data_IF_332642037271
#
_entry.id   IF_332642037271
#
_cell.length_a   1.000
_cell.length_b   1.000
_cell.length_c   1.000
_cell.angle_alpha   90.00
_cell.angle_beta   90.00
_cell.angle_gamma   90.00
#
_symmetry.space_group_name_H-M   'P 1'
#
loop_
_entity.id
_entity.type
_entity.pdbx_description
1 polymer ?
#
# COMPACT_ATOMS: atom_id res chain seq x y z
N UNK A 1 2.62 -8.06 18.45
CA UNK A 1 2.41 -9.01 17.23
C UNK A 1 2.54 -8.20 15.56
N UNK A 2 3.04 -8.59 14.97
CA UNK A 2 3.09 -8.41 13.48
C UNK A 2 2.30 -8.57 13.31
N UNK A 3 1.57 -7.91 12.05
CA UNK A 3 0.73 -8.38 10.97
C UNK A 3 1.03 -7.99 9.36
N UNK A 4 0.41 -8.74 8.51
CA UNK A 4 0.17 -9.01 6.84
C UNK A 4 -1.37 -8.62 7.08
N UNK A 5 -1.49 -7.65 6.53
CA UNK A 5 -3.17 -7.13 6.24
C UNK A 5 -3.23 -7.46 4.11
N UNK A 6 -3.75 -8.32 3.76
CA UNK A 6 -3.52 -8.70 2.50
C UNK A 6 -4.91 -9.65 2.53
N UNK A 7 -5.32 -9.62 1.09
CA UNK A 7 -5.95 -10.63 0.20
C UNK A 7 -5.09 -12.14 0.46
N UNK A 8 -5.79 -13.22 0.62
CA UNK A 8 -5.90 -14.24 0.82
C UNK A 8 -5.11 -14.93 -0.78
N UNK A 9 -5.29 -14.75 -1.69
CA UNK A 9 -4.60 -14.35 -3.01
C UNK A 9 -3.80 -13.41 -3.62
N UNK A 10 -3.10 -12.17 -2.56
CA UNK A 10 -2.22 -11.39 -2.79
C UNK A 10 -0.74 -12.05 -2.43
N UNK A 11 -0.36 -12.75 -4.13
CA UNK A 11 0.94 -13.81 -3.94
C UNK A 11 2.13 -12.93 -3.53
N UNK A 12 2.25 -11.48 -3.84
CA UNK A 12 3.37 -10.41 -3.18
C UNK A 12 3.52 -10.63 -1.74
N UNK A 13 2.31 -10.41 -1.10
CA UNK A 13 2.51 -10.41 0.68
C UNK A 13 2.68 -11.40 0.95
N UNK A 14 1.76 -12.72 0.39
CA UNK A 14 2.55 -14.00 0.89
C UNK A 14 3.70 -14.29 0.55
N UNK A 15 4.40 -13.89 -0.13
CA UNK A 15 5.95 -13.79 -0.28
C UNK A 15 6.69 -13.21 0.29
N UNK A 16 6.58 -11.56 1.00
CA UNK A 16 6.85 -11.30 1.96
C UNK A 16 6.78 -11.75 3.25
N UNK A 17 5.25 -12.59 3.63
CA UNK A 17 5.26 -12.90 4.84
C UNK A 17 6.12 -14.14 4.97
N UNK A 18 6.36 -14.85 4.79
CA UNK A 18 7.08 -15.86 4.28
C UNK A 18 8.39 -15.80 4.66
N UNK A 19 8.83 -14.49 3.79
CA UNK A 19 10.26 -14.35 3.42
C UNK A 19 10.71 -13.32 5.15
N UNK A 20 9.82 -12.79 5.75
CA UNK A 20 9.64 -12.11 7.00
C UNK A 20 9.65 -12.96 8.32
N UNK A 21 9.18 -14.35 8.06
CA UNK A 21 9.10 -15.73 8.86
C UNK A 21 10.03 -16.32 9.06
N UNK A 22 11.25 -16.19 7.72
CA UNK A 22 12.16 -16.79 7.68
C UNK A 22 13.04 -16.20 8.71
N UNK A 23 13.45 -14.58 8.11
CA UNK A 23 14.13 -14.08 8.98
C UNK A 23 13.58 -13.94 10.19
N UNK A 24 13.22 -14.68 10.66
CA UNK A 24 12.97 -14.36 12.44
C UNK A 24 11.57 -13.66 12.88
N UNK A 25 10.92 -13.00 12.07
CA UNK A 25 10.11 -11.76 12.68
C UNK A 25 8.75 -13.27 13.28
N UNK A 26 8.51 -12.65 14.42
CA UNK A 26 7.53 -13.53 15.42
C UNK A 26 7.25 -12.99 16.73
N UNK A 27 5.88 -12.87 16.86
CA UNK A 27 4.72 -13.47 16.72
C UNK A 27 4.05 -12.81 15.40
N UNK A 28 4.45 -13.41 13.89
CA UNK A 28 3.87 -13.14 12.40
C UNK A 28 2.20 -13.36 12.31
N UNK A 29 1.74 -12.78 11.84
CA UNK A 29 0.24 -13.20 11.46
C UNK A 29 -0.07 -12.68 10.20
N UNK A 30 -0.89 -13.57 9.32
CA UNK A 30 -1.64 -13.10 8.36
C UNK A 30 -2.85 -12.53 8.88
N UNK A 31 -3.87 -11.86 8.30
CA UNK A 31 -5.29 -11.01 8.41
C UNK A 31 -5.89 -10.44 7.00
N UNK A 32 -6.93 -11.45 6.69
CA UNK A 32 -7.83 -10.95 5.26
C UNK A 32 -8.81 -9.87 5.79
N UNK A 33 -9.09 -9.24 4.74
CA UNK A 33 -10.31 -8.02 4.86
C UNK A 33 -11.55 -8.61 5.34
N UNK A 34 -11.85 -9.61 5.16
CA UNK A 34 -12.52 -10.80 5.28
C UNK A 34 -13.06 -11.04 6.76
N UNK A 35 -11.64 -11.80 7.10
CA UNK A 35 -11.49 -12.15 8.44
C UNK A 35 -11.44 -10.77 9.41
N UNK A 36 -10.95 -9.66 8.88
CA UNK A 36 -11.15 -8.41 9.80
C UNK A 36 -12.57 -7.94 10.19
N UNK A 37 -13.81 -8.18 9.16
CA UNK A 37 -14.93 -7.37 8.75
C UNK A 37 -15.94 -8.73 9.23
N UNK A 38 -15.77 -10.10 9.02
CA UNK A 38 -16.77 -10.92 9.74
C UNK A 38 -15.97 -11.72 11.07
N UNK A 39 -15.68 -10.86 12.09
CA UNK A 39 -15.54 -11.14 13.15
C UNK A 39 -16.40 -11.60 14.03
N UNK A 40 -15.90 -12.37 15.31
CA UNK A 40 -16.95 -12.42 15.91
C UNK A 40 -17.49 -11.25 16.85
N UNK A 41 -16.33 -10.42 17.49
CA UNK A 41 -16.65 -9.38 18.18
C UNK A 41 -15.49 -8.06 17.68
N UNK A 42 -15.84 -7.04 17.50
CA UNK A 42 -14.99 -6.19 17.78
C UNK A 42 -15.78 -4.65 18.34
N UNK A 43 -14.50 -4.29 18.98
CA UNK A 43 -14.75 -3.22 20.09
C UNK A 43 -13.67 -2.32 19.66
N UNK A 44 -14.60 -1.29 19.43
CA UNK A 44 -13.37 0.20 19.31
C UNK A 44 -14.34 1.39 20.37
N UNK A 45 -12.99 1.72 21.20
CA UNK A 45 -13.43 2.49 21.82
C UNK A 45 -12.41 3.37 21.98
N UNK A 46 -13.06 4.95 21.72
CA UNK A 46 -12.40 6.14 21.94
C UNK A 46 -12.63 6.67 23.37
N UNK A 47 -11.43 6.92 24.10
CA UNK A 47 -11.61 7.73 25.06
C UNK A 47 -10.81 8.75 25.20
N UNK A 48 -10.77 9.79 25.99
CA UNK A 48 -9.44 10.61 26.48
C UNK A 48 -8.23 10.50 26.23
N UNK A 49 -7.98 10.74 25.38
CA UNK A 49 -6.48 9.87 25.47
C UNK A 49 -6.23 8.90 25.23
N UNK A 50 -6.89 8.14 24.91
CA UNK A 50 -6.88 6.21 24.16
C UNK A 50 -7.68 5.88 23.57
N UNK A 51 -7.18 5.31 22.29
CA UNK A 51 -7.78 4.18 21.64
C UNK A 51 -7.93 2.68 22.16
N UNK A 52 -8.81 1.86 22.13
CA UNK A 52 -8.84 0.48 23.08
C UNK A 52 -9.61 -0.44 21.38
N UNK A 53 -8.98 -1.03 21.10
CA UNK A 53 -9.71 -2.06 20.00
C UNK A 53 -9.11 -3.35 20.06
N UNK A 54 -10.67 -4.07 20.47
CA UNK A 54 -10.26 -5.60 20.85
C UNK A 54 -11.37 -6.10 19.27
N UNK A 55 -10.20 -6.92 18.62
CA UNK A 55 -11.26 -7.79 17.77
C UNK A 55 -10.66 -9.50 17.59
N UNK A 56 -11.99 -9.53 17.92
CA UNK A 56 -12.15 -11.31 18.25
C UNK A 56 -12.78 -11.96 16.80
N UNK A 57 -11.77 -12.86 16.12
CA UNK A 57 -11.62 -13.79 14.67
C UNK A 57 -12.87 -14.35 14.86
N UNK A 58 -13.68 -15.17 13.87
CA UNK A 58 -14.28 -16.66 14.06
C UNK A 58 -13.55 -17.57 13.63
N UNK A 59 -12.28 -17.65 13.87
CA UNK A 59 -11.04 -18.94 13.89
C UNK A 59 -10.57 -18.69 15.46
N UNK A 60 -10.78 -18.08 16.60
CA UNK A 60 -10.63 -17.69 17.69
C UNK A 60 -9.39 -17.10 17.89
N UNK A 61 -8.43 -16.48 16.92
CA UNK A 61 -7.78 -15.36 16.98
C UNK A 61 -8.27 -14.43 17.34
N UNK A 62 -7.27 -13.27 17.88
CA UNK A 62 -7.36 -12.09 18.67
C UNK A 62 -6.65 -10.79 18.29
N UNK A 63 -7.23 -9.94 18.23
CA UNK A 63 -5.94 -8.60 18.17
C UNK A 63 -6.06 -7.81 18.80
N UNK A 64 -5.35 -7.16 19.56
CA UNK A 64 -5.39 -6.52 20.61
C UNK A 64 -4.90 -5.51 19.84
N UNK A 65 -5.01 -4.19 19.77
CA UNK A 65 -4.13 -3.07 19.32
C UNK A 65 -2.84 -2.91 20.13
N UNK A 66 -3.09 -2.63 21.53
CA UNK A 66 -2.13 -2.52 22.19
C UNK A 66 -0.49 -3.64 21.87
N UNK A 67 -1.13 -4.78 21.11
CA UNK A 67 -0.16 -5.41 21.23
C UNK A 67 0.54 -5.73 19.76
N UNK A 68 -0.06 -5.15 18.59
CA UNK A 68 0.34 -4.81 17.30
C UNK A 68 1.51 -3.22 16.92
N UNK A 69 2.79 -4.71 16.89
CA UNK A 69 4.09 -3.79 16.83
C UNK A 69 4.58 -3.14 15.14
N UNK A 70 3.59 -4.15 14.27
CA UNK A 70 3.86 -3.30 12.90
C UNK A 70 3.17 -4.21 11.88
N UNK A 71 2.32 -3.42 11.04
CA UNK A 71 1.80 -4.13 9.96
C UNK A 71 2.36 -3.58 8.73
N UNK A 72 2.05 -4.26 7.84
CA UNK A 72 2.33 -4.62 6.34
C UNK A 72 1.03 -4.63 5.64
N UNK A 73 0.52 -2.94 5.79
CA UNK A 73 -1.01 -2.63 5.23
C UNK A 73 -1.33 -3.24 3.67
N UNK A 74 -1.99 -4.34 3.14
CA UNK A 74 -2.29 -4.44 1.39
C UNK A 74 -3.57 -4.10 1.36
N UNK A 75 -4.08 -4.27 2.07
CA UNK A 75 -5.75 -4.00 1.91
C UNK A 75 -6.47 -2.53 1.37
N UNK A 76 -6.98 -2.65 -0.03
CA UNK A 76 -7.71 -1.88 -1.00
C UNK A 76 -9.06 -2.13 -0.75
N UNK A 77 -9.88 -3.15 -0.40
CA UNK A 77 -10.97 -3.04 -0.32
C UNK A 77 -11.31 -3.92 1.25
N UNK A 78 -12.79 -3.37 1.39
CA UNK A 78 -13.21 -3.63 3.15
C UNK A 78 -14.71 -4.70 2.38
N UNK A 79 -15.03 -6.09 2.56
CA UNK A 79 -16.23 -6.62 1.93
C UNK A 79 -17.44 -6.25 2.51
N UNK A 80 -18.61 -6.40 1.79
CA UNK A 80 -19.84 -5.22 2.52
C UNK A 80 -20.84 -6.25 1.85
N UNK A 81 -20.56 -7.49 1.48
CA UNK A 81 -21.70 -8.27 1.28
C UNK A 81 -22.53 -8.64 1.97
N UNK A 82 -22.23 -8.81 3.39
CA UNK A 82 -23.34 -8.89 4.78
C UNK A 82 -24.00 -8.20 4.63
N UNK A 83 -24.15 -6.46 3.86
CA UNK A 83 -25.21 -5.80 3.90
C UNK A 83 -26.42 -6.28 2.38
N UNK A 84 -25.99 -7.17 2.20
CA UNK A 84 -26.58 -7.01 0.54
C UNK A 84 -28.30 -7.12 1.45
N UNK A 85 -28.70 -7.56 2.09
CA UNK A 85 -30.52 -7.57 2.18
C UNK A 85 -30.62 -6.12 2.80
N UNK A 86 -30.01 -5.40 3.32
CA UNK A 86 -29.84 -4.08 3.37
C UNK A 86 -30.84 -3.09 2.78
N UNK A 87 -31.51 -2.00 3.01
CA UNK A 87 -32.38 -0.77 1.97
C UNK A 87 -30.62 -0.22 0.88
N UNK A 88 -30.58 0.56 0.17
CA UNK A 88 -29.48 0.65 -0.65
C UNK A 88 -28.96 2.07 -0.04
N UNK A 89 -29.44 2.90 0.78
CA UNK A 89 -28.77 3.71 1.33
C UNK A 89 -28.46 3.69 2.82
N UNK A 90 -29.13 2.46 3.75
CA UNK A 90 -28.31 2.16 4.86
C UNK A 90 -26.86 1.21 4.19
N UNK A 91 -26.82 0.25 3.46
CA UNK A 91 -25.43 0.28 2.87
C UNK A 91 -24.61 0.87 2.72
N UNK A 92 -24.84 1.78 1.59
CA UNK A 92 -23.72 2.62 1.54
C UNK A 92 -23.34 3.21 3.06
N UNK A 93 -24.26 3.48 3.93
CA UNK A 93 -23.87 3.77 5.06
C UNK A 93 -23.11 3.43 5.89
N UNK A 94 -23.46 1.99 5.77
CA UNK A 94 -23.04 1.04 6.70
C UNK A 94 -21.34 0.86 6.51
N UNK A 95 -20.99 0.78 4.95
CA UNK A 95 -19.54 0.65 4.11
C UNK A 95 -18.65 1.51 4.66
N UNK A 96 -19.10 3.00 4.70
CA UNK A 96 -18.52 4.13 5.03
C UNK A 96 -18.46 4.31 6.61
N UNK A 97 -19.37 3.63 7.80
CA UNK A 97 -19.12 3.42 8.88
C UNK A 97 -17.97 2.63 9.08
N UNK A 98 -17.81 1.26 8.52
CA UNK A 98 -16.94 -0.03 8.30
C UNK A 98 -15.60 1.16 7.93
N UNK A 99 -15.41 1.57 6.66
CA UNK A 99 -14.46 1.70 6.49
C UNK A 99 -13.70 3.56 7.85
N UNK A 100 -14.74 3.88 8.08
CA UNK A 100 -14.82 4.64 9.48
C UNK A 100 -13.81 4.45 10.66
N UNK A 101 -14.45 2.94 10.94
CA UNK A 101 -13.55 2.09 12.07
C UNK A 101 -12.28 1.78 11.92
N UNK A 102 -12.39 1.21 10.43
CA UNK A 102 -10.79 0.84 9.94
C UNK A 102 -9.68 1.95 10.25
N UNK A 103 -10.03 3.11 9.60
CA UNK A 103 -8.97 3.66 9.42
C UNK A 103 -8.96 4.34 10.89
N UNK A 104 -9.57 4.66 11.87
CA UNK A 104 -9.34 4.77 13.32
C UNK A 104 -8.69 4.03 13.73
N UNK A 105 -9.08 2.81 13.75
CA UNK A 105 -7.96 1.61 14.21
C UNK A 105 -6.92 1.94 13.91
N UNK A 106 -6.63 1.92 12.44
CA UNK A 106 -4.82 1.85 11.75
C UNK A 106 -4.34 2.76 12.65
N UNK A 107 -5.05 4.17 12.46
CA UNK A 107 -4.58 5.53 12.88
C UNK A 107 -3.84 5.40 14.08
N UNK A 108 -4.65 4.47 14.91
CA UNK A 108 -4.50 4.37 16.72
C UNK A 108 -3.75 2.97 17.09
N UNK A 109 -2.88 2.44 16.16
CA UNK A 109 -2.15 1.33 16.14
C UNK A 109 -0.65 2.01 16.32
N UNK A 110 -0.26 1.62 17.64
CA UNK A 110 1.31 2.25 18.46
C UNK A 110 2.18 1.83 17.40
N UNK A 111 2.01 0.22 16.49
CA UNK A 111 3.47 0.23 15.42
C UNK A 111 3.58 0.57 14.60
N UNK A 112 4.21 0.35 13.60
CA UNK A 112 4.40 0.99 12.54
C UNK A 112 3.19 0.28 11.15
N UNK A 113 2.98 1.32 10.28
CA UNK A 113 1.96 0.79 9.33
C UNK A 113 2.50 1.09 8.35
N UNK A 114 2.78 0.18 7.02
CA UNK A 114 3.13 0.72 5.85
C UNK A 114 2.13 -0.23 4.91
N UNK A 115 1.46 0.43 4.14
CA UNK A 115 1.18 2.31 4.06
C UNK A 115 -0.22 2.22 5.26
N UNK A 116 0.02 3.57 5.64
CA UNK A 116 -1.29 3.93 6.60
C UNK A 116 -2.46 4.12 5.61
N UNK A 117 -3.77 3.44 5.91
CA UNK A 117 -4.63 3.62 5.28
C UNK A 117 -5.34 5.38 5.47
N UNK A 118 -6.07 5.93 4.23
CA UNK A 118 -6.12 7.12 4.06
C UNK A 118 -8.01 7.62 3.74
N UNK A 119 -8.35 8.52 3.73
CA UNK A 119 -9.86 8.55 3.83
C UNK A 119 -9.82 8.52 2.11
N UNK A 120 -8.64 8.22 1.06
CA UNK A 120 -9.10 7.80 -0.14
C UNK A 120 -8.65 6.67 -0.55
N UNK A 121 -8.50 5.54 -0.05
CA UNK A 121 -7.30 4.71 0.05
C UNK A 121 -6.82 3.85 1.26
N UNK A 122 -7.48 2.51 1.07
CA UNK A 122 -7.20 1.54 2.47
C UNK A 122 -5.70 1.28 2.68
N UNK A 123 -4.98 1.56 1.61
CA UNK A 123 -3.49 1.01 2.03
C UNK A 123 -2.61 2.24 1.63
N UNK A 124 -2.71 3.55 1.53
CA UNK A 124 -2.55 4.54 1.50
C UNK A 124 -3.37 5.30 0.21
N UNK A 125 -3.03 6.56 0.10
CA UNK A 125 -3.83 7.65 -0.79
C UNK A 125 -4.19 6.80 -2.33
N UNK A 126 -5.50 6.93 -2.81
CA UNK A 126 -5.30 6.73 -4.64
C UNK A 126 -5.35 7.89 -5.01
N UNK A 127 -4.53 7.74 -6.19
CA UNK A 127 -4.79 8.86 -7.11
C UNK A 127 -4.48 8.90 -8.41
N UNK A 128 -5.14 9.38 -9.30
CA UNK A 128 -5.48 9.04 -10.30
C UNK A 128 -4.25 9.02 -11.48
N UNK A 129 -3.95 8.62 -12.41
CA UNK A 129 -2.85 9.20 -13.33
C UNK A 129 -2.65 10.43 -13.12
N UNK A 130 -3.25 11.47 -13.56
CA UNK A 130 -3.05 13.06 -13.74
C UNK A 130 -2.40 13.26 -12.34
N UNK A 131 -2.91 13.18 -11.16
CA UNK A 131 -2.27 13.17 -9.88
C UNK A 131 -1.15 12.91 -9.57
N UNK A 132 -0.66 11.21 -10.24
CA UNK A 132 0.25 10.90 -9.83
C UNK A 132 1.49 11.41 -10.89
N UNK A 133 1.28 12.32 -12.24
CA UNK A 133 1.89 12.57 -13.52
C UNK A 133 2.03 14.26 -12.48
N UNK A 134 1.59 14.44 -12.26
CA UNK A 134 1.77 16.06 -11.46
C UNK A 134 2.46 16.30 -10.51
N UNK A 135 2.56 14.89 -9.52
CA UNK A 135 3.29 14.72 -8.20
C UNK A 135 4.60 14.61 -8.99
N UNK A 136 5.40 13.94 -9.51
CA UNK A 136 5.99 13.26 -10.81
C UNK A 136 7.06 14.34 -11.17
N UNK A 137 6.27 15.37 -12.44
CA UNK A 137 6.68 16.43 -12.27
C UNK A 137 7.22 17.44 -10.71
N UNK A 138 6.58 17.63 -10.05
CA UNK A 138 7.25 18.21 -9.17
C UNK A 138 8.29 17.95 -8.35
N UNK A 139 8.34 16.43 -8.39
CA UNK A 139 9.43 15.96 -8.11
C UNK A 139 10.64 16.00 -8.85
N UNK A 140 10.79 16.30 -10.40
CA UNK A 140 11.44 16.81 -11.03
C UNK A 140 11.87 15.11 -11.78
N UNK A 141 11.00 14.19 -11.85
CA UNK A 141 11.15 13.27 -12.28
C UNK A 141 10.77 13.52 -14.15
N UNK A 142 11.43 13.04 -14.75
CA UNK A 142 10.56 13.28 -16.71
C UNK A 142 9.81 12.09 -16.67
N UNK A 143 8.62 12.52 -17.55
CA UNK A 143 7.24 12.19 -17.32
C UNK A 143 6.80 11.66 -18.94
N UNK A 144 5.66 10.86 -18.83
CA UNK A 144 5.90 10.68 -20.39
C UNK A 144 4.20 11.66 -20.14
N UNK A 145 4.34 11.61 -21.57
CA UNK A 145 3.47 12.98 -22.14
C UNK A 145 1.61 11.99 -21.50
N UNK A 146 1.09 13.28 -20.80
CA UNK A 146 -0.60 12.92 -19.96
C UNK A 146 -1.35 13.77 -20.44
N UNK A 147 -1.96 13.29 -21.14
CA UNK A 147 -3.18 14.26 -22.24
C UNK A 147 -4.90 12.92 -21.71
N UNK A 148 -5.35 13.90 -21.25
CA UNK A 148 -6.90 13.71 -20.50
C UNK A 148 -7.98 14.65 -21.65
N UNK A 149 -8.91 13.78 -22.70
CA UNK A 149 -9.74 14.40 -22.94
C UNK A 149 -10.75 13.40 -24.15
N UNK A 150 -11.65 13.88 -24.77
CA UNK A 150 -12.31 13.20 -25.38
C UNK A 150 -11.85 12.82 -26.98
N UNK A 151 -10.98 13.28 -27.32
CA UNK A 151 -10.16 13.04 -28.62
C UNK A 151 -9.53 11.95 -28.62
N UNK A 152 -9.29 11.28 -29.89
CA UNK A 152 -8.36 9.94 -29.95
C UNK A 152 -7.70 9.99 -29.37
N UNK A 153 -7.01 8.55 -29.18
CA UNK A 153 -5.71 7.98 -28.26
C UNK A 153 -4.32 8.50 -28.70
N UNK A 154 -3.52 9.52 -27.84
CA UNK A 154 -2.41 9.92 -28.44
C UNK A 154 -1.78 8.50 -28.89
N UNK A 155 -1.25 8.49 -30.61
CA UNK A 155 -0.17 7.35 -30.61
C UNK A 155 1.10 7.84 -29.92
N UNK A 156 1.85 7.09 -29.19
CA UNK A 156 2.74 7.12 -28.43
C UNK A 156 3.97 6.53 -29.43
N UNK A 157 4.97 6.76 -29.70
CA UNK A 157 5.98 6.36 -30.52
C UNK A 157 6.31 4.85 -29.87
N UNK A 158 6.07 3.19 -29.96
CA UNK A 158 6.69 2.29 -29.67
C UNK A 158 7.79 2.53 -27.84
N UNK A 159 7.41 2.49 -27.20
CA UNK A 159 8.14 2.45 -26.11
C UNK A 159 8.46 1.07 -25.57
N UNK A 160 10.04 1.07 -26.02
CA UNK A 160 10.66 -0.31 -25.57
C UNK A 160 10.67 -0.87 -23.92
N UNK A 161 9.89 -1.50 -23.61
CA UNK A 161 9.37 -2.13 -22.39
C UNK A 161 9.35 -0.92 -20.99
N UNK A 162 8.08 -1.74 -20.59
CA UNK A 162 7.73 -1.02 -19.24
C UNK A 162 8.42 -1.79 -17.90
N UNK A 163 9.52 -0.84 -17.26
CA UNK A 163 9.99 -1.36 -15.97
C UNK A 163 9.60 -1.01 -15.24
N UNK A 164 9.38 -1.95 -13.94
CA UNK A 164 8.95 -1.95 -12.64
C UNK A 164 9.83 -1.02 -11.59
N UNK A 165 9.82 -0.76 -10.71
CA UNK A 165 10.79 -0.19 -9.43
C UNK A 165 9.76 -0.62 -8.20
N UNK A 166 10.26 -1.41 -7.11
CA UNK A 166 10.17 -0.87 -5.64
C UNK A 166 10.63 -0.23 -5.19
N UNK A 167 10.11 1.16 -4.46
CA UNK A 167 10.31 2.14 -3.56
C UNK A 167 9.91 1.54 -2.37
N UNK A 168 10.89 1.70 -1.29
CA UNK A 168 10.43 1.51 0.07
C UNK A 168 11.14 2.50 0.76
N UNK A 169 10.42 3.55 2.04
CA UNK A 169 11.47 4.61 2.28
C UNK A 169 12.05 5.55 1.61
N UNK A 170 11.86 5.94 0.45
CA UNK A 170 12.04 6.96 -0.84
C UNK A 170 13.58 6.11 -0.95
N UNK A 171 14.11 5.03 -1.17
CA UNK A 171 14.85 3.89 -1.80
C UNK A 171 14.20 3.07 -2.70
N UNK A 172 15.11 3.00 -3.95
CA UNK A 172 14.91 1.85 -5.13
C UNK A 172 15.30 0.53 -4.44
N UNK A 173 14.53 -0.55 -4.05
CA UNK A 173 14.64 -1.72 -3.60
C UNK A 173 14.81 -2.88 -4.78
N UNK A 174 15.44 -3.64 -4.70
CA UNK A 174 15.73 -4.85 -5.61
C UNK A 174 17.24 -4.61 -6.31
N UNK A 175 17.39 -5.45 -7.71
CA UNK A 175 18.21 -5.66 -8.30
C UNK A 175 18.92 -3.92 -9.17
N UNK A 176 20.07 -3.74 -9.23
CA UNK A 176 20.58 -2.45 -9.62
C UNK A 176 20.36 -2.52 -11.18
N UNK A 177 19.50 -1.41 -11.63
CA UNK A 177 19.29 -1.39 -13.11
C UNK A 177 19.83 0.35 -13.74
N UNK A 178 20.26 -0.18 -14.76
CA UNK A 178 21.74 0.94 -15.62
C UNK A 178 20.98 1.98 -16.13
N UNK A 179 19.61 2.49 -16.21
CA UNK A 179 19.24 3.67 -16.17
C UNK A 179 18.69 4.63 -14.67
N UNK A 180 19.10 3.76 -13.92
CA UNK A 180 19.02 4.67 -12.89
C UNK A 180 19.92 5.28 -12.33
N UNK A 181 20.33 6.49 -12.21
CA UNK A 181 21.23 7.80 -11.79
C UNK A 181 21.22 8.32 -10.55
N UNK A 182 21.70 9.33 -10.05
CA UNK A 182 21.93 9.84 -8.96
C UNK A 182 20.36 10.55 -8.63
N UNK A 183 20.04 11.83 -10.07
CA UNK A 183 19.41 12.47 -10.18
C UNK A 183 17.86 11.71 -10.00
N UNK A 184 17.33 10.50 -10.96
CA UNK A 184 16.51 10.00 -10.60
C UNK A 184 15.93 9.49 -9.51
N UNK A 185 17.28 9.07 -8.58
CA UNK A 185 17.29 8.27 -6.96
C UNK A 185 16.49 9.54 -6.33
N UNK A 186 17.42 10.74 -6.73
CA UNK A 186 16.83 12.14 -5.92
C UNK A 186 15.49 12.29 -6.13
N UNK A 187 14.76 12.30 -7.27
CA UNK A 187 13.10 12.43 -7.60
C UNK A 187 12.66 11.73 -7.34
N UNK A 188 12.86 10.46 -7.52
CA UNK A 188 12.12 9.11 -6.72
C UNK A 188 11.83 9.36 -4.63
N UNK A 189 12.81 9.76 -4.78
CA UNK A 189 13.21 9.99 -3.28
C UNK A 189 11.78 11.04 -2.82
N UNK A 190 11.67 12.28 -3.27
CA UNK A 190 11.11 13.50 -3.36
C UNK A 190 9.47 12.68 -3.89
N UNK A 191 9.81 12.41 -4.65
CA UNK A 191 8.42 11.70 -5.11
C UNK A 191 7.52 10.68 -3.74
N UNK A 192 8.76 10.27 -3.05
CA UNK A 192 7.78 9.19 -2.19
C UNK A 192 7.55 10.58 -0.74
N UNK A 193 8.71 11.17 -0.59
CA UNK A 193 8.08 12.32 0.37
C UNK A 193 6.62 13.24 -0.03
N UNK A 194 6.46 13.34 -1.14
CA UNK A 194 5.27 14.20 -1.89
C UNK A 194 4.14 13.67 -1.47
N UNK A 195 4.48 12.19 -1.89
CA UNK A 195 3.08 11.17 -1.74
C UNK A 195 2.82 10.76 -0.48
N UNK A 196 3.57 10.73 0.32
CA UNK A 196 3.60 10.13 1.75
C UNK A 196 3.30 8.89 1.75
N UNK A 197 3.95 8.45 0.81
CA UNK A 197 3.70 6.72 0.51
C UNK A 197 5.19 6.00 1.22
N UNK A 198 5.46 5.31 2.17
CA UNK A 198 6.42 4.38 2.51
C UNK A 198 6.56 3.78 1.49
N UNK A 199 5.72 2.27 1.08
CA UNK A 199 5.87 1.60 0.22
C UNK A 199 5.26 2.16 -1.24
N UNK A 200 5.78 2.22 -2.19
CA UNK A 200 5.19 1.85 -3.49
C UNK A 200 5.88 1.49 -4.95
N UNK A 201 5.48 1.04 -6.03
CA UNK A 201 5.32 0.68 -7.22
C UNK A 201 5.73 1.97 -8.17
N UNK A 202 6.58 2.18 -8.73
CA UNK A 202 7.16 2.61 -10.05
C UNK A 202 6.69 2.59 -11.02
N UNK A 203 6.06 2.49 -12.42
CA UNK A 203 6.57 2.40 -13.74
C UNK A 203 7.01 3.24 -14.75
N UNK A 204 7.84 2.76 -15.35
CA UNK A 204 9.00 3.81 -16.26
C UNK A 204 8.68 2.78 -17.46
N UNK A 205 9.00 4.00 -19.02
CA UNK A 205 9.37 3.33 -19.96
C UNK A 205 10.36 4.02 -20.51
N UNK A 206 10.93 3.61 -21.55
CA UNK A 206 12.53 3.90 -22.44
C UNK A 206 12.50 4.68 -23.80
N UNK A 207 12.56 5.94 -23.18
CA UNK A 207 12.06 6.88 -24.69
C UNK A 207 13.36 6.21 -25.59
N UNK A 208 13.20 6.15 -27.12
CA UNK A 208 13.86 5.80 -27.97
C UNK A 208 15.51 6.05 -27.74
N UNK A 209 15.85 7.30 -26.94
CA UNK A 209 17.22 7.97 -26.42
C UNK A 209 17.55 6.68 -25.59
N UNK A 210 16.29 6.21 -24.45
CA UNK A 210 16.94 5.30 -23.46
C UNK A 210 16.83 5.71 -21.75
N UNK A 211 16.38 7.57 -22.22
CA UNK A 211 16.04 7.79 -21.14
C UNK A 211 15.09 7.29 -20.46
N UNK A 212 14.79 6.90 -18.97
CA UNK A 212 13.55 6.61 -18.51
C UNK A 212 11.89 7.66 -18.14
N UNK A 213 11.03 7.65 -18.68
CA UNK A 213 10.07 8.32 -18.52
C UNK A 213 9.25 7.63 -17.65
N UNK A 214 8.40 8.63 -16.79
CA UNK A 214 7.65 7.97 -15.48
C UNK A 214 6.18 7.91 -16.36
N UNK A 215 5.33 6.66 -15.94
CA UNK A 215 4.73 6.36 -16.03
C UNK A 215 3.17 6.48 -15.12
N UNK A 216 3.80 5.43 -14.01
CA UNK A 216 2.61 5.02 -13.35
C UNK A 216 3.09 5.05 -11.84
N UNK A 217 2.57 4.88 -10.90
CA UNK A 217 2.83 4.53 -9.64
C UNK A 217 1.39 4.06 -8.85
N UNK A 218 1.84 3.45 -8.17
CA UNK A 218 0.91 1.92 -6.99
C UNK A 218 1.08 2.17 -5.67
N UNK A 219 0.33 2.17 -4.79
CA UNK A 219 0.60 1.89 -3.54
C UNK A 219 0.58 -0.20 -3.04
N UNK A 220 0.18 -0.09 -4.09
CA UNK A 220 0.37 -2.03 -4.34
C UNK A 220 1.08 -2.51 -5.18
N UNK A 221 2.31 -2.14 -4.88
CA UNK A 221 3.51 -2.43 -5.77
C UNK A 221 3.39 -4.27 -5.82
N UNK A 222 4.11 -5.09 -6.69
CA UNK A 222 4.73 -6.26 -6.47
C UNK A 222 5.51 -6.17 -5.72
N UNK A 223 5.75 -7.10 -4.41
CA UNK A 223 6.62 -6.90 -3.66
C UNK A 223 8.24 -7.90 -3.87
N UNK A 224 8.10 -8.65 -5.06
CA UNK A 224 8.76 -9.36 -4.84
C UNK A 224 10.22 -9.04 -6.15
N UNK A 225 9.51 -7.76 -6.96
CA UNK A 225 10.73 -6.54 -7.37
C UNK A 225 12.03 -5.79 -6.47
N UNK A 226 11.37 -5.98 -5.34
CA UNK A 226 12.41 -5.88 -4.15
C UNK A 226 13.37 -6.50 -3.91
N UNK A 227 12.94 -7.80 -3.82
CA UNK A 227 14.01 -9.27 -3.77
C UNK A 227 14.33 -9.03 -1.65
N UNK A 228 15.43 -9.50 -1.35
CA UNK A 228 15.91 -9.65 0.07
C UNK A 228 16.45 -8.30 0.23
N UNK A 229 16.51 -7.07 -0.47
CA UNK A 229 16.86 -6.19 -0.23
C UNK A 229 15.81 -5.21 0.51
N UNK A 230 14.34 -5.85 -0.27
CA UNK A 230 13.20 -4.55 0.50
C UNK A 230 12.57 -5.97 1.84
N UNK A 231 13.00 -7.04 2.16
CA UNK A 231 12.93 -7.74 3.27
C UNK A 231 13.29 -7.69 4.37
N UNK A 232 15.20 -7.25 4.12
CA UNK A 232 15.57 -6.73 4.79
C UNK A 232 15.61 -5.25 5.25
N UNK A 233 15.20 -4.73 5.14
CA UNK A 233 14.58 -3.10 5.15
C UNK A 233 13.60 -3.47 5.63
N UNK A 234 12.11 -3.97 5.40
CA UNK A 234 11.36 -4.49 6.11
C UNK A 234 11.73 -4.76 7.80
N UNK A 235 12.51 -5.41 7.60
CA UNK A 235 13.07 -6.09 8.99
C UNK A 235 13.75 -4.81 9.56
N UNK A 236 13.79 -4.13 9.24
CA UNK A 236 14.37 -3.28 9.87
C UNK A 236 13.62 -1.96 10.44
N UNK A 237 12.56 -1.97 9.99
CA UNK A 237 11.64 -1.20 10.05
C UNK A 237 10.43 -2.06 11.10
N UNK A 238 9.84 -2.90 11.33
CA UNK A 238 9.25 -3.88 11.82
C UNK A 238 10.33 -4.68 12.97
N UNK A 239 11.06 -3.96 14.36
CA UNK A 239 11.37 -4.70 15.26
C UNK A 239 10.18 -4.83 16.14
#
# INVERSE_FOLDING_TARGET
>A
MYCVFCRADDLPALWAFRGLKRRGLNPLEIFTPEALVYNRRLEHRLQAGETITHIELVDGRVIESAEVQGVLNRVNYLPVEHFRFAEVEDRAYAGLEQQAIYLSWSHALPGVVINRPEPRGLCGEVRSPAEWTWLALQAGLPVLPFRQGDEQALEYPPYNTTSQLLVFDGRICGAPIQWVNEDLRNSIKQLAELSGLRLMGLGFVLSPAGEPLFVSATALPDLQLGGEVFLDALMAVLP
#
